data_IF_474041823355
#
_entry.id   IF_474041823355
#
_cell.length_a   1.000
_cell.length_b   1.000
_cell.length_c   1.000
_cell.angle_alpha   90.00
_cell.angle_beta   90.00
_cell.angle_gamma   90.00
#
_symmetry.space_group_name_H-M   'P 1'
#
loop_
_entity.id
_entity.type
_entity.pdbx_description
1 polymer ?
#
# COMPACT_ATOMS: atom_id res chain seq x y z
N UNK A 1 12.16 4.79 32.40
CA UNK A 1 12.21 6.15 31.64
C UNK A 1 11.16 7.36 32.16
N UNK A 2 11.02 8.26 32.86
CA UNK A 2 9.98 9.33 33.17
C UNK A 2 9.70 10.47 32.59
N UNK A 3 8.93 10.85 31.55
CA UNK A 3 8.89 11.73 31.01
C UNK A 3 8.37 13.71 31.69
N UNK A 4 9.59 13.76 32.95
CA UNK A 4 9.01 14.75 33.78
C UNK A 4 8.86 16.10 33.07
N UNK A 5 9.02 15.93 32.32
CA UNK A 5 9.34 17.59 31.67
C UNK A 5 8.79 17.93 30.35
N UNK A 6 8.22 17.28 29.93
CA UNK A 6 7.77 16.79 28.74
C UNK A 6 6.41 17.53 28.66
N UNK A 7 5.78 18.62 28.48
CA UNK A 7 4.55 19.47 28.70
C UNK A 7 3.56 18.96 27.41
N UNK A 8 1.93 18.84 27.47
CA UNK A 8 1.12 18.31 26.01
C UNK A 8 1.20 19.70 24.84
N UNK A 9 1.26 20.74 25.41
CA UNK A 9 1.45 21.88 24.76
C UNK A 9 2.53 22.43 23.99
N UNK A 10 3.69 21.23 24.27
CA UNK A 10 5.00 21.75 23.72
C UNK A 10 4.58 21.36 22.37
N UNK A 11 4.77 22.14 21.24
CA UNK A 11 4.54 21.48 19.76
C UNK A 11 6.00 21.62 19.71
N UNK A 12 6.29 20.19 18.49
CA UNK A 12 7.33 20.17 17.50
C UNK A 12 6.74 20.73 16.61
N UNK A 13 7.48 21.72 15.85
CA UNK A 13 7.12 22.25 15.12
C UNK A 13 7.93 21.91 13.23
N UNK A 14 7.05 21.51 12.52
CA UNK A 14 7.85 20.87 11.06
C UNK A 14 8.21 21.64 10.52
N UNK A 15 9.87 21.34 10.24
CA UNK A 15 10.80 21.86 9.96
C UNK A 15 10.36 21.72 8.20
N UNK A 16 10.72 23.20 7.89
CA UNK A 16 9.71 23.45 6.16
C UNK A 16 10.90 22.25 5.41
N UNK A 17 9.42 22.04 4.62
CA UNK A 17 9.97 20.48 3.66
C UNK A 17 10.52 19.04 4.52
N UNK A 18 10.02 19.26 5.84
CA UNK A 18 9.99 18.01 6.60
C UNK A 18 9.15 16.85 6.13
N UNK A 19 9.11 15.42 6.36
CA UNK A 19 8.65 14.20 6.19
C UNK A 19 6.95 15.01 6.64
N UNK A 20 5.74 14.66 5.62
CA UNK A 20 4.73 15.08 5.98
C UNK A 20 3.70 13.68 6.27
N UNK A 21 3.41 13.39 7.18
CA UNK A 21 2.25 12.36 7.08
C UNK A 21 1.43 12.34 5.72
N UNK A 22 1.36 11.34 5.13
CA UNK A 22 0.57 11.20 3.82
C UNK A 22 1.32 11.57 2.67
N UNK A 23 2.61 12.02 2.38
CA UNK A 23 3.30 11.95 1.86
C UNK A 23 3.57 10.74 0.40
N UNK A 24 3.86 11.36 -0.55
CA UNK A 24 4.36 10.75 -1.66
C UNK A 24 5.31 9.63 -1.35
N UNK A 25 6.15 9.52 -0.66
CA UNK A 25 6.97 8.48 -0.06
C UNK A 25 6.08 6.90 0.39
N UNK A 26 5.07 7.18 1.33
CA UNK A 26 4.28 6.18 1.70
C UNK A 26 3.35 5.50 1.00
N UNK A 27 3.36 6.40 -0.32
CA UNK A 27 2.03 5.92 -1.64
C UNK A 27 3.64 5.20 -2.42
N UNK A 28 4.58 5.35 -2.20
CA UNK A 28 5.74 4.49 -3.09
C UNK A 28 6.19 3.08 -2.37
N UNK A 29 6.42 3.13 -0.66
CA UNK A 29 6.45 2.14 -0.16
C UNK A 29 4.85 1.01 -0.56
N UNK A 30 4.01 1.78 -0.68
CA UNK A 30 2.76 0.69 -0.80
C UNK A 30 3.07 0.15 -2.23
N UNK A 31 3.26 0.80 -3.45
CA UNK A 31 3.75 0.31 -4.41
C UNK A 31 5.01 -0.70 -4.83
N UNK A 32 6.10 -0.61 -3.63
CA UNK A 32 6.96 -1.51 -3.59
C UNK A 32 6.84 -3.17 -2.50
N UNK A 33 5.90 -2.20 -1.64
CA UNK A 33 5.17 -4.01 -1.03
C UNK A 33 4.23 -4.46 -2.16
N UNK A 34 3.25 -4.16 -2.82
CA UNK A 34 2.67 -4.46 -4.16
C UNK A 34 3.07 -5.32 -5.00
N UNK A 35 4.41 -4.83 -5.90
CA UNK A 35 5.44 -5.66 -6.60
C UNK A 35 6.42 -6.77 -6.20
N UNK A 36 6.15 -6.96 -4.44
CA UNK A 36 6.84 -7.68 -4.00
C UNK A 36 5.54 -9.38 -3.51
N UNK A 37 3.97 -8.47 -3.82
CA UNK A 37 3.66 -9.42 -3.80
C UNK A 37 3.02 -10.12 -5.38
N UNK A 38 3.08 -9.49 -6.29
CA UNK A 38 3.02 -9.52 -7.53
C UNK A 38 4.11 -10.82 -7.41
N UNK A 39 5.16 -10.33 -7.34
CA UNK A 39 6.73 -11.06 -7.96
C UNK A 39 5.79 -12.60 -7.13
N UNK A 40 6.12 -12.75 -5.66
CA UNK A 40 4.85 -14.12 -5.32
C UNK A 40 4.41 -14.64 -6.07
N UNK A 41 3.25 -14.47 -6.65
CA UNK A 41 2.40 -14.51 -7.21
C UNK A 41 2.68 -14.97 -8.91
N UNK A 42 3.80 -14.38 -9.34
CA UNK A 42 4.52 -14.41 -10.34
C UNK A 42 5.00 -15.75 -10.57
N UNK A 43 5.72 -15.92 -9.42
CA UNK A 43 6.19 -17.55 -9.31
C UNK A 43 5.70 -18.51 -9.22
N UNK A 44 4.49 -18.38 -8.50
CA UNK A 44 3.70 -19.17 -8.58
C UNK A 44 2.40 -19.30 -10.18
N UNK A 45 2.31 -18.49 -10.88
CA UNK A 45 2.29 -19.01 -12.39
C UNK A 45 3.06 -19.13 -13.18
N UNK A 46 4.24 -19.57 -12.53
CA UNK A 46 5.39 -20.53 -13.34
C UNK A 46 4.88 -21.84 -13.74
N UNK A 47 4.20 -22.55 -12.46
CA UNK A 47 3.43 -24.08 -12.46
C UNK A 47 2.07 -23.75 -12.69
N UNK A 48 1.79 -22.68 -12.65
CA UNK A 48 0.06 -22.53 -13.25
C UNK A 48 -0.23 -21.20 -13.92
N UNK A 49 -0.08 -21.75 -15.33
CA UNK A 49 -0.51 -20.67 -15.98
C UNK A 49 -1.65 -19.70 -16.24
N UNK A 50 -2.22 -20.34 -15.32
CA UNK A 50 -4.05 -20.01 -15.62
C UNK A 50 -3.74 -18.53 -14.30
N UNK A 51 -2.56 -18.63 -13.86
CA UNK A 51 -2.06 -16.94 -13.13
C UNK A 51 -1.71 -15.80 -13.61
N UNK A 52 -1.37 -16.21 -15.19
CA UNK A 52 -0.40 -15.35 -15.74
C UNK A 52 -1.69 -14.41 -16.15
N UNK A 53 -3.01 -14.31 -16.34
CA UNK A 53 -4.16 -13.10 -16.59
C UNK A 53 -4.16 -12.11 -15.49
N UNK A 54 -3.45 -12.61 -14.58
CA UNK A 54 -3.87 -12.24 -12.68
C UNK A 54 -2.81 -11.49 -12.79
N UNK A 55 -1.17 -12.16 -12.97
CA UNK A 55 -0.14 -11.24 -12.98
C UNK A 55 -0.07 -9.81 -14.04
N UNK A 56 0.16 -9.90 -15.05
CA UNK A 56 -0.15 -9.31 -16.28
C UNK A 56 -1.03 -8.11 -15.39
N UNK A 57 -2.63 -8.61 -15.06
CA UNK A 57 -3.30 -6.97 -14.42
C UNK A 57 -2.64 -6.33 -13.51
N UNK A 58 -2.77 -7.06 -12.38
CA UNK A 58 -1.78 -5.84 -10.92
C UNK A 58 -0.55 -5.54 -11.52
N UNK A 59 0.35 -6.32 -12.72
CA UNK A 59 1.72 -6.00 -12.52
C UNK A 59 1.17 -4.21 -13.63
N UNK A 60 0.27 -4.38 -14.51
CA UNK A 60 0.04 -2.99 -15.74
C UNK A 60 -0.80 -2.23 -14.62
N UNK A 61 -1.79 -2.60 -13.62
CA UNK A 61 -1.93 -1.15 -12.70
C UNK A 61 -1.25 -0.70 -11.63
N UNK A 62 -0.02 -1.57 -11.31
CA UNK A 62 0.87 -1.20 -10.29
C UNK A 62 1.98 -0.08 -10.87
N UNK A 63 1.71 -0.83 -12.60
CA UNK A 63 3.01 0.55 -13.48
C UNK A 63 2.53 1.69 -13.70
N UNK A 64 0.98 1.55 -13.90
CA UNK A 64 0.26 2.81 -13.75
C UNK A 64 0.26 4.05 -12.99
N UNK A 65 0.00 3.07 -11.54
CA UNK A 65 -0.15 3.84 -10.42
C UNK A 65 1.62 4.35 -9.99
N UNK A 66 2.24 3.46 -10.47
CA UNK A 66 4.20 3.99 -10.29
C UNK A 66 4.29 5.06 -11.08
N UNK A 67 3.81 5.01 -12.49
CA UNK A 67 4.00 6.44 -13.54
C UNK A 67 3.48 7.45 -13.06
N UNK A 68 2.08 7.48 -12.25
CA UNK A 68 1.52 8.59 -11.60
C UNK A 68 2.26 9.05 -10.49
N UNK A 69 2.57 8.33 -10.11
CA UNK A 69 3.80 8.55 -8.74
C UNK A 69 5.05 10.00 -8.88
N UNK A 70 5.66 9.29 -10.35
CA UNK A 70 6.63 9.79 -10.45
C UNK A 70 6.16 11.03 -11.19
N UNK A 71 5.41 11.50 -11.59
CA UNK A 71 4.66 12.23 -12.53
C UNK A 71 4.24 12.97 -11.08
N UNK A 72 3.58 13.27 -10.12
CA UNK A 72 3.70 13.87 -9.11
C UNK A 72 4.72 14.14 -8.11
N UNK A 73 5.80 13.18 -8.02
CA UNK A 73 7.31 13.86 -7.80
C UNK A 73 7.88 14.76 -8.58
N UNK A 74 7.57 14.78 -9.62
CA UNK A 74 8.44 15.77 -10.80
C UNK A 74 7.36 17.20 -10.39
N UNK A 75 6.30 17.17 -11.06
CA UNK A 75 5.51 18.00 -10.94
C UNK A 75 4.38 18.61 -9.90
N UNK A 76 4.33 18.19 -8.75
CA UNK A 76 3.67 18.19 -8.01
C UNK A 76 2.19 17.57 -8.16
N UNK A 77 1.73 17.96 -7.00
CA UNK A 77 0.56 16.90 -7.01
C UNK A 77 -0.76 17.59 -6.43
N UNK A 78 -2.21 17.99 -6.55
CA UNK A 78 -3.01 18.60 -5.88
C UNK A 78 -3.20 17.55 -4.29
N UNK A 79 -3.57 18.14 -2.83
CA UNK A 79 -4.29 17.31 -2.37
C UNK A 79 -5.39 16.19 -2.20
N UNK A 80 -6.48 16.58 -3.57
CA UNK A 80 -7.41 15.74 -3.79
C UNK A 80 -6.60 14.51 -4.66
N UNK A 81 -6.46 14.91 -5.55
CA UNK A 81 -5.40 13.88 -6.69
C UNK A 81 -4.41 12.88 -5.92
N UNK A 82 -3.37 13.35 -4.75
CA UNK A 82 -2.72 12.73 -4.00
C UNK A 82 -3.51 11.63 -3.18
N UNK A 83 -4.43 12.09 -2.51
CA UNK A 83 -5.06 10.98 -1.58
C UNK A 83 -6.12 10.15 -2.35
N UNK A 84 -6.49 10.63 -3.65
CA UNK A 84 -6.88 9.19 -4.40
C UNK A 84 -5.39 8.43 -5.14
N UNK A 85 -4.42 9.18 -5.45
CA UNK A 85 -2.81 8.36 -5.85
C UNK A 85 -2.87 7.05 -4.83
N UNK A 86 -2.95 8.18 -3.29
CA UNK A 86 -2.91 6.83 -2.13
C UNK A 86 -3.64 6.14 -2.09
N UNK A 87 -4.81 5.98 -2.26
CA UNK A 87 -6.33 5.25 -2.08
C UNK A 87 -6.02 4.31 -3.04
N UNK A 88 -5.56 4.38 -4.47
CA UNK A 88 -5.34 3.14 -5.47
C UNK A 88 -3.99 2.33 -4.92
N UNK A 89 -2.53 3.04 -4.62
CA UNK A 89 -1.92 2.11 -3.95
C UNK A 89 -2.06 1.14 -2.95
N UNK A 90 -2.85 1.81 -2.10
CA UNK A 90 -3.40 1.38 -0.77
C UNK A 90 -4.15 -0.12 -1.07
N UNK A 91 -4.75 -0.15 -2.02
CA UNK A 91 -6.10 -0.76 -2.85
C UNK A 91 -5.24 -1.99 -3.26
N UNK A 92 -4.14 -1.28 -4.46
CA UNK A 92 -3.55 -2.09 -4.75
C UNK A 92 -2.67 -3.12 -4.21
N UNK A 93 -1.81 -2.62 -3.11
CA UNK A 93 -1.38 -3.80 -2.00
C UNK A 93 -1.72 -4.89 -1.46
N UNK A 94 -2.86 -4.22 -1.21
CA UNK A 94 -3.80 -5.25 -0.43
C UNK A 94 -4.41 -6.42 -1.15
N UNK A 95 -4.85 -5.76 -2.44
CA UNK A 95 -5.35 -6.78 -3.34
C UNK A 95 -4.02 -7.50 -3.53
N UNK A 96 -2.98 -7.15 -3.98
CA UNK A 96 -2.10 -8.11 -4.36
C UNK A 96 -1.46 -8.99 -3.50
N UNK A 97 -1.34 -8.83 -2.05
CA UNK A 97 -0.84 -9.77 -1.03
C UNK A 97 -1.93 -10.77 -0.87
N UNK A 98 -3.52 -10.34 -0.66
CA UNK A 98 -4.41 -11.64 -0.99
C UNK A 98 -4.10 -12.55 -2.10
N UNK A 99 -4.25 -12.01 -3.24
CA UNK A 99 -4.30 -12.67 -4.80
C UNK A 99 -3.28 -13.48 -4.11
N UNK A 100 -1.46 -13.12 -3.83
CA UNK A 100 -0.62 -13.68 -3.51
C UNK A 100 -0.58 -15.43 -2.55
N UNK A 101 -1.34 -14.46 -1.14
CA UNK A 101 -2.23 -15.74 -0.56
C UNK A 101 -2.55 -16.67 -1.23
N UNK A 102 -3.47 -16.16 -2.12
CA UNK A 102 -4.73 -17.29 -2.42
C UNK A 102 -3.83 -18.17 -3.36
N UNK A 103 -2.84 -17.93 -4.47
CA UNK A 103 -2.46 -18.66 -5.03
C UNK A 103 -1.46 -19.62 -4.32
N UNK A 104 -0.85 -19.07 -3.42
CA UNK A 104 0.27 -20.15 -2.37
C UNK A 104 -0.63 -21.20 -1.77
N UNK A 105 -1.97 -21.08 -1.43
CA UNK A 105 -3.17 -21.89 -1.19
C UNK A 105 -2.63 -21.50 0.55
N UNK A 106 -3.02 -22.78 1.75
CA UNK A 106 -2.60 -23.64 2.66
C UNK A 106 -1.34 -23.00 3.01
N UNK A 107 -0.32 -23.11 2.14
CA UNK A 107 1.12 -23.17 2.58
C UNK A 107 1.25 -21.91 2.82
N UNK A 108 0.56 -21.02 2.05
CA UNK A 108 1.00 -19.40 2.04
C UNK A 108 0.65 -18.92 3.16
N UNK A 109 -0.59 -19.54 4.23
CA UNK A 109 -0.71 -19.18 5.73
C UNK A 109 -0.01 -19.64 6.51
N UNK A 110 1.20 -20.45 6.43
CA UNK A 110 1.81 -21.26 7.82
C UNK A 110 2.86 -20.16 7.87
N UNK A 111 2.71 -19.51 9.05
CA UNK A 111 4.27 -19.43 9.53
C UNK A 111 5.79 -19.16 9.09
N UNK A 112 6.48 -18.35 8.50
CA UNK A 112 7.52 -18.51 7.74
C UNK A 112 7.48 -18.39 5.86
N UNK A 113 6.06 -18.75 5.86
CA UNK A 113 5.86 -18.57 4.37
C UNK A 113 6.10 -17.25 3.89
N UNK A 114 6.60 -16.88 2.42
CA UNK A 114 6.37 -15.49 2.11
C UNK A 114 5.13 -14.41 2.08
N UNK A 115 4.21 -14.94 1.95
CA UNK A 115 2.46 -15.08 1.53
C UNK A 115 2.24 -14.38 2.76
N UNK A 116 2.44 -15.15 4.67
CA UNK A 116 2.11 -14.72 5.19
C UNK A 116 2.15 -13.33 5.50
N UNK A 117 3.20 -13.25 5.56
CA UNK A 117 3.80 -11.81 5.71
C UNK A 117 3.67 -10.55 5.08
N UNK A 118 3.43 -10.93 3.60
CA UNK A 118 2.81 -9.67 2.38
C UNK A 118 1.14 -9.29 3.16
N UNK A 119 0.91 -10.55 3.53
CA UNK A 119 -0.64 -10.26 3.55
C UNK A 119 -0.77 -9.51 5.27
N UNK A 120 -0.08 -9.81 6.18
CA UNK A 120 -0.08 -8.83 7.58
C UNK A 120 0.38 -7.63 6.74
N UNK A 121 1.38 -7.34 6.18
CA UNK A 121 2.15 -6.29 6.39
C UNK A 121 1.44 -5.12 5.38
N UNK A 122 0.63 -5.47 4.09
CA UNK A 122 -0.16 -5.33 3.49
C UNK A 122 -1.16 -4.32 4.19
N UNK A 123 -1.77 -4.92 5.14
CA UNK A 123 -2.55 -4.21 5.96
C UNK A 123 -2.54 -3.05 6.79
N UNK A 124 -0.82 -3.01 7.14
CA UNK A 124 -0.78 -1.82 7.74
C UNK A 124 -0.66 -1.13 6.66
N UNK A 125 -1.03 -0.34 5.38
CA UNK A 125 -1.71 0.51 4.60
C UNK A 125 -2.51 1.15 4.83
N UNK A 126 -3.59 0.18 5.43
CA UNK A 126 -5.17 0.73 5.77
C UNK A 126 -5.05 1.87 6.61
N UNK A 127 -4.08 1.23 7.55
CA UNK A 127 -3.52 2.47 9.03
C UNK A 127 -2.81 3.46 9.01
N UNK A 128 -1.57 3.43 8.20
CA UNK A 128 -0.94 4.16 7.89
C UNK A 128 -0.25 5.39 7.58
N UNK A 129 -0.30 6.40 8.47
CA UNK A 129 -0.41 7.43 7.72
C UNK A 129 -1.21 7.95 6.98
N UNK A 130 -2.64 7.10 6.85
CA UNK A 130 -3.67 7.34 6.06
C UNK A 130 -4.47 8.75 6.28
N UNK A 131 -4.44 9.49 5.57
CA UNK A 131 -5.09 10.64 5.83
C UNK A 131 -6.73 10.21 5.50
N UNK A 132 -7.60 10.70 6.30
CA UNK A 132 -9.20 10.34 6.69
C UNK A 132 -9.85 10.07 5.54
N UNK A 133 -9.92 11.21 4.65
CA UNK A 133 -10.74 10.23 2.95
C UNK A 133 -9.93 9.63 2.31
N UNK A 134 -9.05 8.45 2.58
CA UNK A 134 -8.14 7.36 2.46
C UNK A 134 -9.17 6.74 2.97
N UNK A 135 -8.67 6.56 4.45
CA UNK A 135 -9.28 5.65 5.11
C UNK A 135 -10.81 5.67 5.14
N UNK A 136 -11.99 6.52 5.02
CA UNK A 136 -13.19 6.71 4.86
C UNK A 136 -13.29 5.58 3.53
N UNK A 137 -12.83 6.03 2.29
CA UNK A 137 -12.83 5.41 1.32
C UNK A 137 -12.92 4.00 0.72
N UNK A 138 -11.72 4.08 2.00
CA UNK A 138 -11.53 2.26 2.06
C UNK A 138 -12.24 1.31 2.70
N UNK A 139 -13.21 1.91 4.06
CA UNK A 139 -13.86 1.39 4.47
C UNK A 139 -15.37 1.56 4.03
N UNK A 140 -15.59 2.18 2.77
CA UNK A 140 -16.41 2.07 1.93
C UNK A 140 -16.72 1.00 0.96
N UNK A 141 -15.64 0.97 0.27
CA UNK A 141 -15.21 -0.03 -0.93
C UNK A 141 -14.98 -1.29 0.09
N UNK A 142 -14.47 -1.41 1.03
CA UNK A 142 -14.59 -2.53 2.12
C UNK A 142 -16.15 -2.85 2.59
N UNK A 143 -16.89 -2.32 2.58
CA UNK A 143 -18.59 -2.27 2.90
C UNK A 143 -19.56 -2.31 1.80
N UNK A 144 -18.94 -2.16 0.75
CA UNK A 144 -19.99 -2.37 -0.65
C UNK A 144 -20.90 -1.47 -0.93
N UNK A 145 -20.80 -0.09 0.29
CA UNK A 145 -21.47 1.05 0.31
C UNK A 145 -20.19 2.18 -0.67
N UNK A 146 -21.18 2.69 -1.74
CA UNK A 146 -20.82 4.00 -2.65
C UNK A 146 -21.85 5.02 -2.25
#
# INVERSE_FOLDING_TARGET
MRFSCVRPAATIAPAAGGLRTGGLATTALAIGAARASIALLAHEAVARAVLEPIVAGLTAECDGIGRRLLTAACTGIAPPERDTLRGDANGLVVRAAQAALTASKGAGYVQGHPAERLVRESLFFLVWSCPQAVSAAALCELAGVA
#
